data_IF_145580032693
#
_entry.id   IF_145580032693
#
_cell.length_a   1.000
_cell.length_b   1.000
_cell.length_c   1.000
_cell.angle_alpha   90.00
_cell.angle_beta   90.00
_cell.angle_gamma   90.00
#
_symmetry.space_group_name_H-M   'P 1'
#
loop_
_entity.id
_entity.type
_entity.pdbx_description
1 polymer ?
#
# COMPACT_ATOMS: atom_id res chain seq x y z
N UNK A 1 -6.98 -66.40 69.02
CA UNK A 1 -5.49 -65.63 69.19
C UNK A 1 -5.26 -64.24 68.09
N UNK A 2 -5.88 -63.28 68.36
CA UNK A 2 -5.86 -62.21 67.31
C UNK A 2 -4.45 -61.79 66.66
N UNK A 3 -4.68 -61.33 65.71
CA UNK A 3 -5.09 -60.17 65.25
C UNK A 3 -5.04 -59.14 64.07
N UNK A 4 -5.91 -58.01 64.04
CA UNK A 4 -5.64 -57.30 62.70
C UNK A 4 -5.03 -57.14 61.85
N UNK A 5 -5.19 -56.37 60.42
CA UNK A 5 -4.76 -54.91 59.90
C UNK A 5 -5.06 -54.69 58.87
N UNK A 6 -6.03 -53.21 58.91
CA UNK A 6 -5.91 -52.30 57.60
C UNK A 6 -6.16 -52.53 56.20
N UNK A 7 -7.39 -52.40 55.39
CA UNK A 7 -7.66 -51.75 54.26
C UNK A 7 -6.80 -50.62 54.06
N UNK A 8 -6.76 -50.50 52.93
CA UNK A 8 -5.76 -49.48 52.51
C UNK A 8 -6.06 -49.60 50.63
N UNK A 9 -7.09 -48.84 50.95
CA UNK A 9 -7.67 -48.69 49.20
C UNK A 9 -6.71 -47.73 48.70
N UNK A 10 -6.40 -48.12 47.84
CA UNK A 10 -5.33 -47.23 46.64
C UNK A 10 -6.32 -46.72 46.44
N UNK A 11 -6.76 -45.84 46.05
CA UNK A 11 -7.51 -44.80 45.27
C UNK A 11 -6.83 -44.23 44.18
N UNK A 12 -5.87 -44.84 42.85
CA UNK A 12 -5.16 -44.32 41.77
C UNK A 12 -5.95 -42.98 41.48
N UNK A 13 -6.10 -42.26 41.69
CA UNK A 13 -6.19 -40.99 40.54
C UNK A 13 -5.58 -40.66 39.84
N UNK A 14 -5.75 -41.16 38.80
CA UNK A 14 -4.44 -40.79 37.32
C UNK A 14 -5.76 -39.22 36.95
N UNK A 15 -4.98 -38.49 36.92
CA UNK A 15 -5.48 -37.08 36.72
C UNK A 15 -5.53 -37.00 34.80
N UNK A 16 -6.42 -36.92 34.37
CA UNK A 16 -6.81 -36.41 33.04
C UNK A 16 -6.14 -35.07 32.74
N UNK A 17 -5.10 -35.26 32.18
CA UNK A 17 -4.03 -33.92 31.53
C UNK A 17 -4.61 -33.05 30.92
N UNK A 18 -5.37 -32.43 30.94
CA UNK A 18 -5.88 -31.62 30.00
C UNK A 18 -4.71 -30.22 29.16
N UNK A 19 -4.09 -31.07 28.18
CA UNK A 19 -3.73 -29.85 26.96
C UNK A 19 -4.32 -28.68 26.60
N UNK A 20 -3.56 -27.75 27.34
CA UNK A 20 -4.03 -26.26 26.66
C UNK A 20 -3.31 -25.82 25.95
N UNK A 21 -3.48 -26.45 25.20
CA UNK A 21 -2.39 -25.69 23.23
C UNK A 21 -3.44 -24.18 23.42
N UNK A 22 -2.71 -23.07 24.01
CA UNK A 22 -2.84 -21.71 24.31
C UNK A 22 -2.27 -21.26 22.54
N UNK A 23 -3.27 -21.15 22.11
CA UNK A 23 -2.32 -20.82 20.35
C UNK A 23 -2.50 -19.21 20.39
N UNK A 24 -1.08 -18.87 20.31
CA UNK A 24 -0.59 -17.59 20.80
C UNK A 24 -1.17 -16.69 19.32
N UNK A 25 -2.17 -16.27 19.13
CA UNK A 25 -2.30 -15.52 17.90
C UNK A 25 -1.05 -14.43 17.51
N UNK A 26 -0.37 -14.46 16.32
CA UNK A 26 0.88 -13.81 15.90
C UNK A 26 0.03 -12.55 15.74
N UNK A 27 -0.62 -11.16 16.24
CA UNK A 27 -0.60 -10.11 15.40
C UNK A 27 0.10 -9.61 14.31
N UNK A 28 -0.05 -9.60 13.43
CA UNK A 28 0.92 -8.78 12.40
C UNK A 28 0.35 -7.24 12.77
N UNK A 29 1.24 -6.57 13.43
CA UNK A 29 0.94 -4.65 13.39
C UNK A 29 0.99 -4.33 11.97
N UNK A 30 -0.06 -3.93 11.31
CA UNK A 30 -0.19 -3.21 9.96
C UNK A 30 0.37 -1.78 10.29
N UNK A 31 1.92 -1.24 9.91
CA UNK A 31 1.95 -0.05 9.90
C UNK A 31 1.00 0.73 9.08
N UNK A 32 0.01 1.15 9.12
CA UNK A 32 -0.65 2.21 8.36
C UNK A 32 0.13 3.81 8.53
N UNK A 33 0.35 4.62 6.94
CA UNK A 33 0.48 6.06 7.33
C UNK A 33 -0.60 6.67 7.87
N UNK A 34 -0.13 7.92 8.55
CA UNK A 34 -1.01 8.59 9.37
C UNK A 34 -1.97 9.12 8.67
N UNK A 35 -3.29 8.93 9.89
CA UNK A 35 -4.58 9.41 8.92
C UNK A 35 -4.52 11.05 8.30
N UNK A 36 -3.73 11.32 8.59
CA UNK A 36 -3.70 12.86 8.05
C UNK A 36 -2.20 13.01 7.64
N UNK A 37 -2.47 14.03 6.17
CA UNK A 37 -0.64 14.51 5.91
C UNK A 37 -1.04 15.73 6.02
N UNK A 38 -0.31 16.66 7.02
CA UNK A 38 -0.19 18.25 6.93
C UNK A 38 0.07 19.25 5.76
N UNK A 39 -0.43 19.97 5.46
CA UNK A 39 0.04 20.83 4.02
C UNK A 39 -1.06 19.74 2.89
N UNK A 40 -1.59 18.93 3.00
CA UNK A 40 -2.49 18.13 1.59
C UNK A 40 -3.54 17.70 2.49
N UNK A 41 -4.88 17.95 1.59
CA UNK A 41 -5.96 17.20 1.66
C UNK A 41 -5.96 16.02 1.46
N UNK A 42 -6.54 15.33 2.13
CA UNK A 42 -6.82 13.65 2.55
C UNK A 42 -8.20 13.61 1.86
N UNK A 43 -8.23 13.15 0.81
CA UNK A 43 -9.42 12.88 -0.12
C UNK A 43 -10.23 11.52 -0.38
N UNK A 44 -10.97 10.81 -0.53
CA UNK A 44 -11.45 9.55 -0.93
C UNK A 44 -11.91 9.74 -2.64
N UNK A 45 -11.99 8.90 -2.69
CA UNK A 45 -12.16 8.18 -4.16
C UNK A 45 -13.21 9.67 -5.35
N UNK A 46 -14.30 9.61 -4.78
CA UNK A 46 -15.48 10.52 -5.65
C UNK A 46 -14.58 12.00 -5.77
N UNK A 47 -14.03 12.60 -4.58
CA UNK A 47 -13.12 13.75 -4.27
C UNK A 47 -12.18 13.91 -5.48
N UNK A 48 -11.44 12.55 -5.69
CA UNK A 48 -9.99 12.10 -6.44
C UNK A 48 -10.29 12.09 -7.95
N UNK A 49 -11.71 11.29 -8.59
CA UNK A 49 -12.74 11.69 -9.45
C UNK A 49 -12.85 12.63 -9.81
N UNK A 50 -13.57 13.53 -9.37
CA UNK A 50 -14.43 15.12 -9.55
C UNK A 50 -12.77 16.25 -10.22
N UNK A 51 -11.92 15.70 -9.28
CA UNK A 51 -10.63 16.61 -9.46
C UNK A 51 -9.74 16.39 -10.77
N UNK A 52 -9.84 14.55 -11.39
CA UNK A 52 -9.66 13.83 -12.25
C UNK A 52 -10.24 14.53 -13.97
N UNK A 53 -11.74 14.90 -13.69
CA UNK A 53 -12.71 15.21 -14.16
C UNK A 53 -12.34 16.58 -14.55
N UNK A 54 -11.93 17.55 -13.49
CA UNK A 54 -11.54 19.08 -14.19
C UNK A 54 -10.18 19.24 -14.52
N UNK A 55 -9.81 18.06 -14.64
CA UNK A 55 -8.30 17.89 -15.20
C UNK A 55 -6.88 17.99 -14.41
N UNK A 56 -7.43 17.82 -12.94
CA UNK A 56 -6.10 17.67 -12.19
C UNK A 56 -5.74 16.44 -12.50
N UNK A 57 -4.25 16.22 -12.91
CA UNK A 57 -3.23 15.35 -13.11
C UNK A 57 -3.40 14.17 -11.34
N UNK A 58 -3.76 13.02 -12.31
CA UNK A 58 -3.36 12.00 -11.12
C UNK A 58 -2.17 11.38 -11.29
N UNK A 59 -1.69 11.12 -10.04
CA UNK A 59 0.05 10.56 -10.00
C UNK A 59 -0.10 9.43 -9.39
N UNK A 60 0.40 8.08 -10.00
CA UNK A 60 0.56 7.20 -9.91
C UNK A 60 1.72 6.65 -8.88
N UNK A 61 1.92 6.24 -7.83
CA UNK A 61 3.76 6.55 -6.79
C UNK A 61 4.32 4.78 -6.91
N UNK A 62 2.96 3.73 -7.33
CA UNK A 62 3.59 2.24 -7.35
C UNK A 62 4.77 2.31 -8.63
N UNK A 63 5.31 0.80 -8.39
CA UNK A 63 6.29 0.15 -9.37
C UNK A 63 5.37 0.15 -10.98
N UNK A 64 6.12 0.88 -11.90
CA UNK A 64 6.05 0.77 -13.26
C UNK A 64 5.31 -0.37 -13.42
N UNK A 65 5.45 -1.77 -12.97
CA UNK A 65 4.83 -2.33 -13.25
C UNK A 65 3.54 -3.07 -12.47
N UNK A 66 3.21 -2.64 -11.13
CA UNK A 66 1.98 -2.14 -10.86
C UNK A 66 0.89 -1.35 -11.96
N UNK A 67 1.46 -0.26 -11.93
CA UNK A 67 0.86 0.99 -13.44
C UNK A 67 0.65 0.01 -14.34
N UNK A 68 1.42 -0.73 -15.03
CA UNK A 68 1.06 -1.37 -16.24
C UNK A 68 0.07 -2.51 -16.18
N UNK A 69 0.23 -2.71 -15.11
CA UNK A 69 -1.23 -4.50 -14.61
C UNK A 69 -2.65 -3.46 -14.74
N UNK A 70 -2.57 -2.27 -14.05
CA UNK A 70 -3.94 -1.48 -13.10
C UNK A 70 -3.40 -0.23 -13.09
N UNK A 71 -4.41 0.83 -13.87
CA UNK A 71 -3.56 1.91 -12.99
C UNK A 71 -4.74 3.20 -13.21
N UNK A 72 -5.52 3.94 -12.36
CA UNK A 72 -6.37 5.02 -13.12
C UNK A 72 -6.16 5.91 -14.50
N UNK A 73 -7.28 5.92 -15.59
CA UNK A 73 -7.00 6.24 -17.05
C UNK A 73 -6.58 7.88 -16.90
N UNK A 74 -5.94 7.98 -17.55
CA UNK A 74 -4.88 9.58 -17.68
C UNK A 74 -3.83 9.88 -16.07
N UNK A 75 -4.04 8.79 -15.45
CA UNK A 75 -2.77 8.99 -14.41
C UNK A 75 -1.37 8.85 -14.80
N UNK A 76 -0.62 9.65 -14.44
CA UNK A 76 0.65 9.47 -14.90
C UNK A 76 1.96 8.80 -14.02
N UNK A 77 2.65 7.85 -14.01
CA UNK A 77 3.45 7.11 -13.70
C UNK A 77 4.62 8.05 -13.05
N UNK A 78 4.45 7.81 -12.15
CA UNK A 78 5.77 8.76 -11.03
C UNK A 78 6.04 7.52 -9.82
N UNK A 79 7.06 6.80 -10.10
CA UNK A 79 7.24 5.82 -9.11
C UNK A 79 7.74 6.41 -8.12
N UNK A 80 7.54 6.03 -6.65
CA UNK A 80 8.38 6.54 -5.61
C UNK A 80 8.67 5.45 -4.34
N UNK A 81 9.59 5.07 -4.34
CA UNK A 81 10.42 4.36 -3.33
C UNK A 81 10.49 4.85 -2.15
N UNK A 82 9.10 4.69 -1.13
CA UNK A 82 9.15 4.53 0.43
C UNK A 82 9.85 3.12 0.89
N UNK A 83 10.60 2.47 1.63
CA UNK A 83 10.86 1.77 2.22
C UNK A 83 9.89 0.99 3.07
N UNK A 84 9.22 0.49 3.17
CA UNK A 84 7.89 -0.38 3.73
C UNK A 84 8.75 -0.46 5.29
N UNK A 85 10.13 -0.47 6.08
CA UNK A 85 10.63 -0.74 6.99
C UNK A 85 11.31 0.07 7.44
N UNK A 86 10.89 1.27 6.74
CA UNK A 86 11.40 2.86 7.30
C UNK A 86 10.74 3.78 7.56
N UNK A 87 10.23 4.27 8.84
CA UNK A 87 9.40 4.81 9.19
C UNK A 87 9.97 6.39 9.12
N UNK A 88 9.34 7.18 7.41
CA UNK A 88 9.72 8.38 7.28
C UNK A 88 11.57 8.54 7.28
N UNK A 89 12.29 7.26 6.83
CA UNK A 89 13.43 7.56 6.79
C UNK A 89 13.98 8.23 5.82
N UNK A 90 15.25 9.30 5.83
CA UNK A 90 15.65 10.04 4.40
C UNK A 90 16.07 9.07 3.54
N UNK A 91 16.19 8.03 3.35
CA UNK A 91 16.12 6.92 2.26
C UNK A 91 14.94 7.46 1.09
N UNK A 92 14.03 7.92 1.17
CA UNK A 92 12.31 8.09 0.12
C UNK A 92 13.08 8.94 -1.05
N UNK A 93 14.40 9.18 -1.41
CA UNK A 93 15.00 10.17 -2.39
C UNK A 93 15.75 9.58 -3.47
N UNK A 94 15.15 8.03 -3.64
CA UNK A 94 15.67 7.30 -4.69
C UNK A 94 15.45 8.00 -6.02
N UNK A 95 14.26 9.19 -6.42
CA UNK A 95 13.83 9.67 -7.37
C UNK A 95 13.19 10.66 -6.75
N UNK A 96 13.42 11.91 -7.05
CA UNK A 96 12.87 13.53 -6.89
C UNK A 96 11.64 13.04 -7.94
N UNK A 97 10.39 13.01 -7.36
CA UNK A 97 9.11 12.94 -8.35
C UNK A 97 8.87 14.40 -9.08
N UNK A 98 9.18 14.13 -10.64
CA UNK A 98 9.96 15.66 -11.35
C UNK A 98 8.22 15.94 -11.46
N UNK A 99 8.06 16.84 -10.49
CA UNK A 99 6.45 17.39 -10.74
C UNK A 99 6.51 18.48 -11.40
N UNK A 100 7.73 18.56 -12.56
CA UNK A 100 7.31 19.91 -13.06
C UNK A 100 6.88 19.21 -14.84
N UNK A 101 6.59 17.71 -14.72
CA UNK A 101 6.48 17.20 -15.72
C UNK A 101 4.67 16.95 -15.53
N UNK A 102 4.30 17.33 -14.56
CA UNK A 102 2.74 17.09 -13.98
C UNK A 102 1.81 18.27 -13.68
N UNK A 103 2.90 19.28 -13.59
CA UNK A 103 2.67 20.50 -12.90
C UNK A 103 3.03 21.50 -13.76
N UNK A 104 1.95 22.22 -14.28
CA UNK A 104 2.16 23.78 -14.77
C UNK A 104 3.00 24.87 -13.65
N UNK A 105 2.43 24.58 -12.24
CA UNK A 105 3.60 25.48 -11.27
C UNK A 105 2.83 25.14 -9.59
N UNK A 106 3.68 25.76 -9.14
CA UNK A 106 3.41 25.06 -7.43
C UNK A 106 2.00 25.88 -7.00
N UNK A 107 1.00 26.21 -7.31
CA UNK A 107 -0.69 26.33 -7.17
C UNK A 107 -1.41 25.08 -8.60
N UNK A 108 -1.04 24.25 -9.07
CA UNK A 108 -1.17 23.36 -9.88
C UNK A 108 -2.04 22.07 -8.92
N UNK A 109 -2.91 21.69 -8.88
CA UNK A 109 -3.76 20.27 -8.51
C UNK A 109 -2.78 19.58 -8.67
N UNK A 110 -2.69 18.68 -7.35
CA UNK A 110 -1.43 17.10 -7.62
C UNK A 110 -2.68 16.49 -6.90
N UNK A 111 -2.83 15.08 -7.61
CA UNK A 111 -3.58 14.39 -7.23
C UNK A 111 -2.91 12.68 -6.63
N UNK A 112 -2.30 12.31 -5.72
CA UNK A 112 -1.59 11.38 -5.39
C UNK A 112 -1.85 9.98 -5.53
N UNK A 113 -1.80 9.58 -5.53
CA UNK A 113 -2.11 7.76 -4.93
C UNK A 113 -1.56 6.35 -5.54
N UNK A 114 -1.75 5.52 -4.49
CA UNK A 114 -1.09 4.13 -4.95
C UNK A 114 -2.04 2.75 -4.67
N UNK A 115 -1.65 1.64 -4.06
CA UNK A 115 -2.47 0.44 -4.55
C UNK A 115 -3.85 0.71 -3.51
N UNK A 116 -3.51 0.89 -2.13
CA UNK A 116 -4.80 1.38 -1.08
C UNK A 116 -3.86 1.89 0.61
N UNK A 117 -4.65 2.07 1.39
CA UNK A 117 -4.88 3.30 2.43
C UNK A 117 -3.23 2.49 3.09
N UNK A 118 -3.16 1.66 3.39
CA UNK A 118 -1.84 1.29 4.00
C UNK A 118 -0.24 1.45 3.12
N UNK A 119 -0.53 2.50 1.97
CA UNK A 119 0.70 2.51 1.27
C UNK A 119 0.96 3.89 1.33
N UNK A 120 2.37 3.22 2.09
CA UNK A 120 3.55 4.66 2.43
C UNK A 120 4.03 5.48 1.34
N UNK A 121 4.23 5.14 0.01
CA UNK A 121 4.61 5.47 -0.88
C UNK A 121 4.09 6.51 -1.73
N UNK A 122 2.43 6.89 -1.73
CA UNK A 122 1.64 8.04 -2.43
C UNK A 122 2.10 8.97 -0.87
N UNK A 123 1.50 9.04 0.49
CA UNK A 123 1.57 9.80 1.25
C UNK A 123 3.17 10.68 1.33
N UNK A 124 4.36 9.52 1.36
CA UNK A 124 5.60 10.19 1.20
C UNK A 124 5.80 10.96 0.31
N UNK A 125 5.61 10.33 -1.37
CA UNK A 125 5.48 11.53 -2.54
C UNK A 125 4.71 12.92 -2.21
N UNK A 126 3.15 12.70 -1.63
CA UNK A 126 2.34 13.80 -1.22
C UNK A 126 3.36 14.78 -0.05
N UNK A 127 3.84 14.72 0.64
CA UNK A 127 4.88 15.04 2.16
C UNK A 127 5.55 15.36 1.00
N UNK A 128 6.41 15.17 0.10
CA UNK A 128 7.97 15.68 -0.34
C UNK A 128 6.83 17.23 -1.62
N UNK A 129 6.03 16.80 -1.94
CA UNK A 129 5.04 17.97 -3.01
C UNK A 129 4.99 18.61 -2.15
N UNK A 130 4.13 18.78 -0.78
CA UNK A 130 3.99 19.92 0.24
C UNK A 130 5.57 20.63 0.62
N UNK A 131 6.68 20.08 1.00
CA UNK A 131 7.72 20.41 1.82
C UNK A 131 8.45 21.05 0.11
N UNK A 132 8.12 20.74 -1.19
CA UNK A 132 8.55 21.77 -2.48
C UNK A 132 8.07 22.83 -2.57
N UNK A 133 7.09 23.11 -1.70
CA UNK A 133 6.60 24.18 -1.95
C UNK A 133 4.94 24.71 -2.66
N UNK A 134 4.71 23.15 -2.93
CA UNK A 134 3.42 22.62 -4.10
C UNK A 134 2.32 22.94 -3.03
N UNK A 135 0.81 24.05 -3.26
CA UNK A 135 -0.09 24.43 -2.05
C UNK A 135 -1.18 23.74 -2.63
N UNK A 136 -1.31 22.94 -3.70
CA UNK A 136 -2.64 22.44 -3.55
C UNK A 136 -2.21 20.68 -3.78
N UNK A 137 -2.27 20.18 -2.95
CA UNK A 137 -1.92 18.25 -2.77
C UNK A 137 -2.90 18.17 -2.38
N UNK A 138 -3.23 16.75 -3.27
CA UNK A 138 -4.09 16.34 -2.66
C UNK A 138 -3.97 14.42 -2.33
N UNK A 139 -4.26 13.55 -1.20
CA UNK A 139 -3.59 12.77 -1.46
C UNK A 139 -5.05 11.77 -1.19
N UNK A 140 -5.23 10.73 -2.42
CA UNK A 140 -6.17 10.14 -2.19
C UNK A 140 -5.87 8.63 -1.68
N UNK A 141 -5.65 8.36 -0.40
CA UNK A 141 -5.51 7.87 0.61
C UNK A 141 -5.87 6.12 0.25
N UNK A 142 -7.32 6.15 -0.27
CA UNK A 142 -7.87 4.87 -0.56
C UNK A 142 -7.14 3.97 -1.54
N UNK A 143 -6.15 4.58 -3.01
CA UNK A 143 -5.74 4.55 -3.70
C UNK A 143 -6.51 4.17 -4.56
N UNK A 144 -6.36 2.71 -5.50
CA UNK A 144 -6.65 2.40 -6.50
C UNK A 144 -7.78 1.47 -6.19
N UNK A 145 -7.62 1.21 -4.72
CA UNK A 145 -8.64 0.07 -4.27
C UNK A 145 -9.52 0.37 -4.12
N UNK A 146 -9.33 1.79 -3.16
CA UNK A 146 -10.89 2.64 -3.21
C UNK A 146 -11.66 2.95 -4.33
N UNK A 147 -10.74 3.45 -5.30
CA UNK A 147 -11.32 3.73 -6.74
C UNK A 147 -12.16 2.76 -7.14
N UNK A 148 -11.53 1.48 -7.41
CA UNK A 148 -12.30 0.18 -7.71
C UNK A 148 -13.79 -0.28 -6.99
N UNK A 149 -13.55 0.07 -5.49
CA UNK A 149 -14.93 -0.12 -4.90
C UNK A 149 -16.03 0.99 -5.35
N UNK A 150 -15.66 2.15 -6.38
CA UNK A 150 -16.53 2.98 -6.38
C UNK A 150 -16.95 2.32 -8.35
N UNK A 151 -16.43 1.60 -8.85
CA UNK A 151 -16.78 0.79 -10.43
C UNK A 151 -16.36 1.99 -10.72
N UNK A 152 -15.40 2.85 -10.69
CA UNK A 152 -14.36 3.93 -11.40
C UNK A 152 -13.82 3.39 -12.58
N UNK A 153 -14.02 3.51 -13.57
CA UNK A 153 -12.99 3.34 -15.01
C UNK A 153 -11.24 3.03 -14.34
N UNK A 154 -10.80 1.72 -14.84
CA UNK A 154 -9.31 1.09 -15.03
C UNK A 154 -8.70 1.36 -16.30
N UNK A 155 -7.36 1.37 -16.52
CA UNK A 155 -6.94 0.99 -17.39
C UNK A 155 -5.43 0.21 -17.35
N UNK A 156 -5.17 -0.10 -18.64
CA UNK A 156 -3.91 -0.82 -18.48
C UNK A 156 -2.77 -0.32 -19.42
N UNK A 157 -1.38 -0.20 -19.01
CA UNK A 157 -0.93 0.37 -20.10
C UNK A 157 -0.18 -0.93 -21.37
N UNK A 158 -0.06 -0.30 -22.38
CA UNK A 158 0.28 -1.13 -23.50
C UNK A 158 1.53 -2.30 -23.29
N UNK A 159 1.16 -3.36 -23.43
CA UNK A 159 2.89 -4.36 -23.93
C UNK A 159 3.81 -3.67 -24.69
N UNK A 160 4.83 -3.38 -23.92
CA UNK A 160 5.45 -2.59 -24.60
C UNK A 160 6.70 -4.31 -25.43
N UNK A 161 6.14 -4.47 -26.77
CA UNK A 161 6.79 -5.01 -27.70
C UNK A 161 8.00 -6.12 -27.34
N UNK A 162 9.11 -5.54 -26.69
CA UNK A 162 10.65 -5.80 -26.68
C UNK A 162 10.69 -6.52 -25.46
N UNK A 163 9.69 -6.77 -24.76
CA UNK A 163 10.71 -7.83 -23.23
C UNK A 163 10.02 -9.04 -23.63
N UNK A 164 9.29 -9.33 -24.38
CA UNK A 164 7.67 -10.74 -23.73
C UNK A 164 8.34 -12.03 -25.30
N UNK A 165 9.66 -11.32 -26.04
CA UNK A 165 10.23 -12.43 -27.02
C UNK A 165 11.70 -12.92 -25.97
N UNK A 166 11.23 -14.27 -25.88
CA UNK A 166 11.94 -15.64 -25.47
C UNK A 166 13.21 -15.20 -26.48
N UNK A 167 14.43 -15.03 -25.36
CA UNK A 167 15.68 -15.00 -26.15
C UNK A 167 16.15 -16.24 -27.40
N UNK A 168 15.43 -17.73 -27.10
CA UNK A 168 15.39 -18.39 -28.14
C UNK A 168 14.40 -18.23 -29.44
N UNK A 169 13.57 -17.40 -29.81
CA UNK A 169 13.15 -16.84 -30.67
C UNK A 169 14.08 -15.98 -31.76
N UNK A 170 14.67 -15.16 -31.20
CA UNK A 170 15.74 -14.24 -32.06
C UNK A 170 16.99 -15.03 -32.37
N UNK A 171 17.35 -16.54 -32.36
CA UNK A 171 18.16 -17.00 -32.68
C UNK A 171 18.01 -17.80 -33.80
N UNK A 172 16.78 -17.89 -34.19
CA UNK A 172 16.54 -18.77 -35.25
C UNK A 172 16.38 -18.14 -36.40
N UNK A 173 16.64 -16.66 -37.00
CA UNK A 173 16.43 -16.07 -37.63
C UNK A 173 17.88 -15.41 -38.52
#
# INVERSE_FOLDING_TARGET
MSPFAKFVLRTRVAAAGALVFAAAALVAVVIEPPAALPGAAVIGAQQGKTLADLGAPLIDTRSPSEFAREHIPGATSLPHGADRTQQGGEQAAAYGVDLAQVAAGKDSPLVFYCGASECWTSYEAARLAVQAGYRQVHWLRGGLAAWRARDYPTTFAAPTRRSDREPSEMAQR
#
